data_IF_869037684156
#
_entry.id   IF_869037684156
#
_cell.length_a   1.000
_cell.length_b   1.000
_cell.length_c   1.000
_cell.angle_alpha   90.00
_cell.angle_beta   90.00
_cell.angle_gamma   90.00
#
_symmetry.space_group_name_H-M   'P 1'
#
loop_
_entity.id
_entity.type
_entity.pdbx_description
1 polymer ?
#
# COMPACT_ATOMS: atom_id res chain seq x y z
N UNK A 1 7.71 -2.15 -3.72
CA UNK A 1 8.28 -1.56 -3.11
C UNK A 1 7.98 -0.78 -1.81
N UNK A 2 6.87 -0.67 -1.38
CA UNK A 2 6.13 -0.25 -0.32
C UNK A 2 5.61 -0.72 0.69
N UNK A 3 5.96 -2.11 0.52
CA UNK A 3 5.03 -3.11 1.92
C UNK A 3 4.88 -3.24 3.05
N UNK A 4 6.70 -2.71 3.18
CA UNK A 4 6.83 -2.41 4.44
C UNK A 4 5.66 -1.32 5.43
N UNK A 5 5.73 -0.69 4.62
CA UNK A 5 4.67 0.77 5.18
C UNK A 5 3.45 0.67 5.66
N UNK A 6 2.96 -0.88 5.35
CA UNK A 6 1.51 -1.40 5.38
C UNK A 6 1.52 -2.38 6.67
N UNK A 7 2.91 -3.30 6.94
CA UNK A 7 3.46 -3.59 7.89
C UNK A 7 3.38 -2.91 9.17
N UNK A 8 4.18 -1.49 8.86
CA UNK A 8 4.20 -0.67 10.07
C UNK A 8 3.16 0.39 10.53
N UNK A 9 2.13 0.95 9.53
CA UNK A 9 1.04 1.63 9.51
C UNK A 9 0.47 0.40 10.72
N UNK A 10 -0.08 -0.55 10.38
CA UNK A 10 -0.86 -1.62 11.25
C UNK A 10 -0.48 -2.05 12.13
N UNK A 11 0.82 -1.43 12.50
CA UNK A 11 0.77 -1.79 14.01
C UNK A 11 0.25 -0.50 14.81
N UNK A 12 0.44 0.48 14.16
CA UNK A 12 -0.01 1.88 15.26
C UNK A 12 -1.76 2.64 14.97
N UNK A 13 -1.89 1.81 13.77
CA UNK A 13 -3.31 2.38 13.30
C UNK A 13 -4.23 1.35 13.87
N UNK A 14 -5.23 1.48 14.37
CA UNK A 14 -6.66 0.55 14.75
C UNK A 14 -6.66 -0.09 13.36
N UNK A 15 -7.08 -1.19 13.40
CA UNK A 15 -8.19 -1.42 12.04
C UNK A 15 -9.05 -0.72 11.58
N UNK A 16 -10.16 -0.22 12.22
CA UNK A 16 -11.43 0.44 11.87
C UNK A 16 -11.02 1.98 11.13
N UNK A 17 -9.55 2.13 11.34
CA UNK A 17 -9.44 3.35 10.83
C UNK A 17 -8.35 3.06 9.59
N UNK A 18 -8.21 1.71 9.34
CA UNK A 18 -7.29 1.07 8.31
C UNK A 18 -8.28 1.25 7.57
N UNK A 19 -9.82 0.31 7.92
CA UNK A 19 -10.99 0.23 7.00
C UNK A 19 -11.38 1.36 6.35
N UNK A 20 -11.13 2.31 7.23
CA UNK A 20 -11.72 4.10 6.53
C UNK A 20 -10.98 4.81 5.65
N UNK A 21 -9.51 4.59 5.62
CA UNK A 21 -8.62 4.60 4.73
C UNK A 21 -8.70 3.72 3.47
N UNK A 22 -8.98 2.42 3.61
CA UNK A 22 -9.17 1.95 2.26
C UNK A 22 -10.34 2.41 1.30
N UNK A 23 -11.62 2.43 2.18
CA UNK A 23 -12.40 3.35 1.51
C UNK A 23 -12.41 4.89 0.60
N UNK A 24 -11.28 5.43 1.84
CA UNK A 24 -11.01 6.65 1.28
C UNK A 24 -9.57 6.66 -0.57
N UNK A 25 -9.08 5.44 -0.11
CA UNK A 25 -8.53 4.92 -1.59
C UNK A 25 -9.13 4.21 -2.76
N UNK A 26 -10.25 3.82 -2.67
CA UNK A 26 -11.11 3.36 -3.38
C UNK A 26 -11.99 3.93 -4.30
N UNK A 27 -12.31 5.02 -2.92
CA UNK A 27 -13.58 6.23 -3.82
C UNK A 27 -12.65 7.63 -4.55
N UNK A 28 -11.30 6.97 -4.74
CA UNK A 28 -10.30 8.11 -4.91
C UNK A 28 -10.03 9.58 -4.82
N UNK A 29 -9.70 9.45 -3.21
CA UNK A 29 -10.00 10.80 -2.61
C UNK A 29 -8.61 11.31 -2.17
N UNK A 30 -7.13 10.69 -2.76
CA UNK A 30 -5.71 10.54 -2.56
C UNK A 30 -5.30 10.99 -4.38
N UNK A 31 -4.95 12.74 -4.02
CA UNK A 31 -4.42 13.21 -5.40
C UNK A 31 -3.28 14.35 -4.84
N UNK A 32 -2.61 14.61 -5.89
CA UNK A 32 -1.52 15.02 -5.74
C UNK A 32 -0.33 14.21 -5.39
N UNK A 33 -0.04 13.02 -5.75
CA UNK A 33 1.02 12.52 -4.48
C UNK A 33 2.43 12.11 -5.21
N UNK A 34 3.47 13.03 -4.70
CA UNK A 34 4.87 13.41 -5.15
C UNK A 34 5.60 12.83 -3.69
N UNK A 35 6.61 11.86 -4.30
CA UNK A 35 7.76 11.66 -3.70
C UNK A 35 9.11 12.16 -3.71
N UNK A 36 9.35 12.54 -2.63
CA UNK A 36 10.92 13.36 -2.91
C UNK A 36 11.64 13.37 -1.32
N UNK A 37 13.01 13.05 -1.31
CA UNK A 37 13.82 12.81 -0.33
C UNK A 37 13.07 12.03 0.70
N UNK A 38 12.97 10.75 0.55
CA UNK A 38 12.45 9.68 1.09
C UNK A 38 10.73 10.21 1.87
N UNK A 39 10.29 10.89 1.72
CA UNK A 39 8.68 11.35 1.80
C UNK A 39 7.99 11.42 0.50
N UNK A 40 6.68 10.94 1.22
CA UNK A 40 5.73 10.77 0.76
C UNK A 40 4.30 12.21 0.87
N UNK A 41 4.49 13.43 -0.53
CA UNK A 41 3.39 14.08 -0.06
C UNK A 41 2.09 13.67 -0.77
N UNK A 42 0.77 14.64 -0.18
CA UNK A 42 0.13 14.36 -0.81
C UNK A 42 -1.37 14.92 -0.23
N UNK A 43 -2.62 15.23 -1.36
CA UNK A 43 -3.40 15.64 -0.75
C UNK A 43 -4.45 14.62 -0.88
N UNK A 44 -5.20 14.66 0.87
CA UNK A 44 -6.46 13.56 0.69
C UNK A 44 -7.77 14.79 0.76
N UNK A 45 -9.05 14.44 0.07
CA UNK A 45 -10.23 15.01 0.10
C UNK A 45 -10.82 14.27 1.69
N UNK A 46 -11.07 15.19 2.12
CA UNK A 46 -12.00 14.78 3.49
C UNK A 46 -13.17 15.51 3.78
N UNK A 47 -13.84 15.08 4.66
CA UNK A 47 -15.37 16.09 4.86
C UNK A 47 -15.38 17.12 5.07
N UNK A 48 -14.30 17.46 5.52
CA UNK A 48 -14.40 19.16 5.66
C UNK A 48 -13.14 20.29 5.20
N UNK A 49 -12.67 19.65 3.99
CA UNK A 49 -11.34 20.10 3.22
C UNK A 49 -10.38 18.99 2.91
N UNK A 50 -9.46 19.49 1.85
CA UNK A 50 -8.34 18.92 1.42
C UNK A 50 -7.45 19.19 2.51
N UNK A 51 -6.79 18.10 3.17
CA UNK A 51 -5.58 17.57 3.72
C UNK A 51 -4.31 17.36 3.70
N UNK A 52 -2.91 18.29 3.77
CA UNK A 52 -1.75 17.80 3.27
C UNK A 52 -1.42 16.34 3.83
N UNK A 53 -1.00 15.44 3.54
CA UNK A 53 -0.61 14.66 4.43
C UNK A 53 1.19 13.95 3.59
N UNK A 54 1.94 13.72 4.59
CA UNK A 54 3.19 13.35 4.74
C UNK A 54 3.71 12.14 5.46
N UNK A 55 3.85 11.24 4.55
CA UNK A 55 4.12 9.57 5.00
C UNK A 55 6.06 9.59 4.81
N UNK A 56 6.52 9.86 6.01
CA UNK A 56 7.75 9.37 5.96
C UNK A 56 7.98 7.87 6.12
N UNK A 57 8.87 7.70 5.11
CA UNK A 57 9.43 6.63 4.43
C UNK A 57 10.44 5.91 5.46
N UNK A 58 11.32 6.43 6.18
CA UNK A 58 12.09 5.52 7.08
C UNK A 58 11.76 5.55 8.32
N UNK A 59 10.58 6.76 9.13
CA UNK A 59 10.11 6.57 10.34
C UNK A 59 8.64 6.90 10.09
N UNK A 60 8.21 6.21 10.22
CA UNK A 60 6.70 6.31 10.16
C UNK A 60 5.54 7.39 11.06
N UNK A 61 6.63 7.48 12.51
CA UNK A 61 5.97 7.74 13.57
C UNK A 61 6.08 9.38 13.33
N UNK A 62 7.11 9.73 12.16
CA UNK A 62 7.45 11.21 11.87
C UNK A 62 6.39 11.87 10.89
N UNK A 63 5.26 10.78 10.35
CA UNK A 63 4.37 11.04 9.66
C UNK A 63 3.38 11.90 10.09
N UNK A 64 3.19 12.92 8.82
CA UNK A 64 2.31 14.14 9.35
C UNK A 64 0.76 14.12 8.82
N UNK A 65 -0.77 14.48 9.10
CA UNK A 65 -1.72 14.58 8.48
C UNK A 65 -1.94 16.77 9.69
N UNK A 66 -2.95 17.38 8.06
CA UNK A 66 -3.31 18.34 8.71
C UNK A 66 -4.46 18.09 9.49
N UNK A 67 -5.12 17.27 9.26
CA UNK A 67 -6.50 16.85 10.00
C UNK A 67 -6.84 17.30 11.51
N UNK A 68 -7.62 17.28 12.07
CA UNK A 68 -7.95 17.70 13.33
C UNK A 68 -7.79 16.71 14.10
N UNK A 69 -7.68 15.53 13.51
CA UNK A 69 -7.87 14.17 14.00
C UNK A 69 -6.62 13.45 14.42
N UNK A 70 -6.43 13.46 16.02
CA UNK A 70 -5.33 13.46 16.60
C UNK A 70 -4.68 11.98 16.66
N UNK A 71 -2.97 12.26 16.27
CA UNK A 71 -2.34 10.87 16.11
C UNK A 71 -2.85 10.50 14.08
N UNK A 72 -2.15 8.94 13.89
CA UNK A 72 -2.31 8.58 12.85
C UNK A 72 -3.90 8.22 12.46
N UNK A 73 -4.17 8.64 11.47
CA UNK A 73 -5.44 9.00 10.84
C UNK A 73 -5.75 8.19 9.33
N UNK A 74 -6.84 8.55 9.12
CA UNK A 74 -7.18 7.37 7.83
C UNK A 74 -7.42 7.82 6.48
N UNK A 75 -6.34 9.66 6.44
CA UNK A 75 -5.87 10.20 5.33
C UNK A 75 -4.46 9.16 4.89
N UNK A 76 -3.73 9.92 6.19
CA UNK A 76 -2.39 8.60 6.40
C UNK A 76 -2.39 7.56 5.36
N UNK A 77 -3.19 6.20 6.06
CA UNK A 77 -4.07 5.02 5.83
C UNK A 77 -4.21 4.97 4.17
N UNK A 78 -5.28 6.11 3.48
CA UNK A 78 -5.48 6.00 2.04
C UNK A 78 -3.88 6.27 1.31
N UNK A 79 -3.13 7.23 2.24
CA UNK A 79 -1.91 7.66 1.09
C UNK A 79 -0.70 6.16 0.80
N UNK A 80 -1.08 5.63 2.12
CA UNK A 80 0.04 4.17 1.90
C UNK A 80 -1.34 2.83 1.10
N UNK A 81 -2.49 2.89 1.10
CA UNK A 81 -2.80 2.24 0.52
C UNK A 81 -2.92 2.92 -1.49
N UNK A 82 -2.66 4.27 -1.42
CA UNK A 82 -2.72 4.60 -2.93
C UNK A 82 -1.15 3.95 -3.31
N UNK A 83 -0.28 3.97 -2.63
CA UNK A 83 1.29 3.70 -3.15
C UNK A 83 1.19 2.36 -3.06
N UNK A 84 0.58 1.24 -2.31
CA UNK A 84 0.45 -0.06 -2.52
C UNK A 84 0.13 -0.23 -4.15
N UNK A 85 -1.13 0.11 -4.54
CA UNK A 85 -1.94 0.02 -5.34
C UNK A 85 -1.89 0.31 -6.33
N UNK A 86 -0.74 1.78 -6.75
CA UNK A 86 -0.06 2.15 -7.74
C UNK A 86 0.60 0.67 -8.41
N UNK A 87 1.62 0.26 -7.17
CA UNK A 87 2.51 -0.61 -7.40
C UNK A 87 1.98 -2.14 -7.98
N UNK A 88 0.91 -2.40 -7.23
CA UNK A 88 0.05 -3.58 -7.37
C UNK A 88 -0.24 -3.94 -9.09
N UNK A 89 -0.90 -2.53 -9.46
CA UNK A 89 -1.37 -2.15 -10.63
C UNK A 89 -0.44 -2.12 -11.70
N UNK A 90 0.51 -1.46 -11.62
CA UNK A 90 1.78 -1.57 -12.60
C UNK A 90 2.48 -3.02 -12.98
N UNK A 91 2.33 -3.66 -11.43
CA UNK A 91 2.72 -5.32 -11.57
C UNK A 91 1.71 -5.99 -12.73
N UNK A 92 0.34 -6.06 -12.13
CA UNK A 92 -0.38 -6.22 -13.30
C UNK A 92 -0.24 -6.45 -14.35
N UNK A 93 -0.01 -4.76 -14.61
CA UNK A 93 -0.36 -4.86 -16.33
C UNK A 93 1.13 -5.27 -16.97
N UNK A 94 2.12 -5.18 -16.84
CA UNK A 94 3.06 -5.95 -16.66
C UNK A 94 3.08 -7.63 -16.82
N UNK A 95 2.46 -7.98 -15.56
CA UNK A 95 2.07 -9.50 -15.85
C UNK A 95 1.20 -10.14 -17.47
N UNK A 96 0.86 -9.10 -17.27
CA UNK A 96 -0.42 -9.66 -18.68
C UNK A 96 0.28 -10.05 -20.26
N UNK A 97 1.31 -9.11 -20.11
CA UNK A 97 1.89 -9.10 -21.23
C UNK A 97 3.29 -10.14 -21.32
N UNK A 98 3.56 -10.70 -19.85
CA UNK A 98 4.05 -11.86 -20.09
C UNK A 98 3.79 -13.35 -20.37
N UNK A 99 4.39 -14.34 -21.36
CA UNK A 99 4.21 -15.31 -21.72
C UNK A 99 4.01 -16.48 -20.50
N UNK A 100 3.60 -17.42 -20.42
CA UNK A 100 3.77 -18.47 -19.31
C UNK A 100 5.53 -18.61 -19.23
N UNK A 101 6.37 -18.85 -20.20
CA UNK A 101 8.18 -19.14 -19.58
C UNK A 101 8.27 -18.07 -18.66
N UNK A 102 8.19 -17.35 -19.06
CA UNK A 102 8.68 -16.13 -18.34
C UNK A 102 7.69 -15.72 -17.18
N UNK A 103 6.40 -15.84 -17.22
CA UNK A 103 5.75 -16.14 -15.59
C UNK A 103 6.10 -17.10 -14.75
N UNK A 104 6.58 -17.89 -15.18
CA UNK A 104 7.23 -19.28 -14.68
C UNK A 104 8.63 -18.80 -14.09
N UNK A 105 9.39 -18.28 -14.35
CA UNK A 105 10.71 -17.70 -14.37
C UNK A 105 10.46 -16.62 -12.98
N UNK A 106 9.93 -15.96 -13.42
CA UNK A 106 9.39 -14.68 -12.02
C UNK A 106 8.69 -15.47 -11.24
N UNK A 107 8.11 -16.27 -10.94
CA UNK A 107 7.51 -17.19 -10.28
C UNK A 107 8.95 -17.89 -9.34
N UNK A 108 9.81 -18.49 -10.13
CA UNK A 108 10.72 -19.39 -9.58
C UNK A 108 11.41 -18.78 -9.07
N UNK A 109 11.56 -17.21 -9.56
CA UNK A 109 12.59 -16.33 -8.56
C UNK A 109 11.91 -15.84 -7.48
N UNK A 110 10.81 -15.57 -6.93
CA UNK A 110 10.18 -15.18 -6.11
C UNK A 110 10.50 -16.88 -4.88
N UNK A 111 9.50 -17.90 -5.13
CA UNK A 111 10.24 -18.95 -4.38
C UNK A 111 11.41 -19.16 -3.50
N UNK A 112 12.56 -18.59 -4.20
CA UNK A 112 13.66 -18.33 -3.50
C UNK A 112 13.71 -18.27 -1.89
N UNK A 113 12.38 -17.23 -1.54
CA UNK A 113 12.52 -16.90 -0.35
C UNK A 113 11.33 -18.30 0.21
N UNK A 114 11.86 -18.94 1.52
CA UNK A 114 11.24 -19.89 1.77
C UNK A 114 9.60 -19.25 2.69
N UNK A 115 9.55 -17.55 2.93
CA UNK A 115 7.98 -17.31 3.35
C UNK A 115 7.37 -17.37 2.17
N UNK A 116 8.05 -17.33 0.65
CA UNK A 116 6.71 -17.15 -0.82
C UNK A 116 6.68 -19.07 -0.96
N UNK A 117 7.43 -19.76 -0.79
CA UNK A 117 7.30 -21.04 -0.72
C UNK A 117 6.05 -22.06 0.15
N UNK A 118 6.04 -21.40 1.22
CA UNK A 118 4.82 -21.59 2.68
C UNK A 118 3.92 -20.83 1.79
N UNK A 119 3.90 -19.60 1.56
CA UNK A 119 2.24 -19.32 1.11
C UNK A 119 1.94 -19.80 -0.33
N UNK A 120 2.75 -19.92 -1.68
CA UNK A 120 2.14 -20.94 -2.74
C UNK A 120 1.80 -22.35 -2.20
N UNK A 121 2.38 -23.01 -1.31
CA UNK A 121 1.77 -24.34 -0.64
C UNK A 121 0.69 -24.19 -0.30
N UNK A 122 0.60 -23.61 0.71
CA UNK A 122 -1.25 -23.05 1.05
C UNK A 122 -2.22 -22.44 -0.27
N UNK A 123 -2.11 -21.71 -0.57
CA UNK A 123 -2.88 -21.36 -2.22
C UNK A 123 -3.32 -22.81 -2.34
N UNK A 124 -2.15 -23.58 -2.86
CA UNK A 124 -2.80 -25.03 -4.08
C UNK A 124 -3.17 -25.74 -3.32
N UNK A 125 -2.91 -25.98 -1.73
CA UNK A 125 -3.54 -26.89 -1.37
C UNK A 125 -5.50 -26.77 -0.83
N UNK A 126 -5.68 -25.14 -0.92
CA UNK A 126 -6.92 -24.70 -0.65
C UNK A 126 -7.90 -25.08 -1.86
N UNK A 127 -7.14 -25.44 -2.90
CA UNK A 127 -8.34 -25.74 -4.02
C UNK A 127 -8.28 -25.22 -5.14
N UNK A 128 -8.01 -25.46 -6.18
CA UNK A 128 -7.50 -24.33 -7.40
C UNK A 128 -8.36 -22.49 -7.37
N UNK A 129 -7.08 -21.63 -7.60
CA UNK A 129 -7.32 -20.48 -7.74
C UNK A 129 -8.13 -20.48 -9.34
#
# INVERSE_FOLDING_TARGET
>A
MYAYLLHDITKWIPKYIMDKGYEYYEEGHVEDVEIQDKKIFAFVTGNAGNYEVIIDLEDFTESSCECPYENLCKHMAAVVYDIQGAGESTVKEKLKDLDKEELLTVLNRLLQSSKNVQIVEKMLKKGKL
#
